data_IF_443951371551
#
_entry.id   IF_443951371551
#
_cell.length_a   1.000
_cell.length_b   1.000
_cell.length_c   1.000
_cell.angle_alpha   90.00
_cell.angle_beta   90.00
_cell.angle_gamma   90.00
#
_symmetry.space_group_name_H-M   'P 1'
#
loop_
_entity.id
_entity.type
_entity.pdbx_description
1 polymer ?
#
# COMPACT_ATOMS: atom_id res chain seq x y z
N UNK A 1 24.31 -59.41 15.87
CA UNK A 1 24.78 -58.43 14.88
C UNK A 1 23.25 -57.69 14.94
N UNK A 2 22.61 -57.41 15.51
CA UNK A 2 21.24 -56.10 15.66
C UNK A 2 21.42 -55.24 16.39
N UNK A 3 21.00 -54.15 15.17
CA UNK A 3 21.28 -52.58 14.84
C UNK A 3 19.89 -51.86 15.06
N UNK A 4 19.55 -51.56 16.95
CA UNK A 4 18.75 -51.07 17.19
C UNK A 4 17.85 -49.68 16.36
N UNK A 5 17.07 -49.06 15.54
CA UNK A 5 16.94 -48.05 15.31
C UNK A 5 16.47 -47.14 16.08
N UNK A 6 16.83 -45.72 16.23
CA UNK A 6 16.36 -45.02 17.09
C UNK A 6 14.85 -44.55 16.60
N UNK A 7 14.02 -44.75 17.71
CA UNK A 7 12.72 -44.41 17.40
C UNK A 7 12.51 -42.59 17.32
N UNK A 8 11.57 -42.61 16.67
CA UNK A 8 11.13 -40.95 16.17
C UNK A 8 10.25 -40.40 16.90
N UNK A 9 11.03 -39.43 17.77
CA UNK A 9 10.32 -38.57 18.81
C UNK A 9 9.22 -37.78 18.06
N UNK A 10 8.14 -37.84 18.09
CA UNK A 10 7.46 -36.33 18.39
C UNK A 10 7.12 -35.12 16.85
N UNK A 11 6.96 -35.78 15.93
CA UNK A 11 6.99 -34.70 14.77
C UNK A 11 5.21 -34.41 15.00
N UNK A 12 4.97 -33.60 16.22
CA UNK A 12 3.69 -32.89 15.87
C UNK A 12 3.27 -31.51 15.68
N UNK A 13 3.57 -31.38 14.96
CA UNK A 13 3.23 -29.59 14.01
C UNK A 13 3.12 -29.91 12.35
N UNK A 14 2.29 -30.72 12.33
CA UNK A 14 2.00 -30.55 10.67
C UNK A 14 1.77 -29.07 10.30
N UNK A 15 2.33 -28.99 9.67
CA UNK A 15 2.41 -27.83 8.92
C UNK A 15 1.24 -27.47 7.98
N UNK A 16 0.06 -26.80 9.06
CA UNK A 16 -0.92 -26.12 7.87
C UNK A 16 -0.67 -25.50 6.95
N UNK A 17 -1.05 -26.18 5.87
CA UNK A 17 -0.17 -25.55 4.49
C UNK A 17 -0.28 -24.18 4.08
N UNK A 18 0.26 -23.33 3.60
CA UNK A 18 -0.16 -22.26 3.09
C UNK A 18 -1.44 -21.88 2.45
N UNK A 19 -1.99 -20.97 2.19
CA UNK A 19 -3.80 -20.94 2.20
C UNK A 19 -4.54 -21.09 3.59
N UNK A 20 -4.02 -21.52 5.03
CA UNK A 20 -5.05 -21.97 6.52
C UNK A 20 -4.57 -21.83 7.56
N UNK A 21 -5.32 -21.69 8.40
CA UNK A 21 -5.64 -21.95 9.61
C UNK A 21 -5.06 -20.35 10.23
N UNK A 22 -3.92 -19.97 10.49
CA UNK A 22 -3.40 -18.50 11.27
C UNK A 22 -3.17 -17.58 10.17
N UNK A 23 -3.25 -18.04 9.07
CA UNK A 23 -3.24 -16.70 8.10
C UNK A 23 -4.71 -16.04 8.11
N UNK A 24 -5.55 -16.37 8.62
CA UNK A 24 -6.95 -15.34 8.41
C UNK A 24 -7.11 -15.21 9.50
N UNK A 25 -6.28 -15.51 10.72
CA UNK A 25 -6.07 -14.52 12.11
C UNK A 25 -5.08 -13.44 11.71
N UNK A 26 -4.31 -12.89 10.83
CA UNK A 26 -3.27 -12.41 9.88
C UNK A 26 -4.23 -11.66 9.11
N UNK A 27 -5.21 -11.84 8.43
CA UNK A 27 -6.10 -11.17 7.73
C UNK A 27 -7.07 -10.24 8.65
N UNK A 28 -7.51 -10.87 9.73
CA UNK A 28 -8.30 -10.22 10.84
C UNK A 28 -7.21 -9.33 11.37
N UNK A 29 -6.08 -8.89 11.51
CA UNK A 29 -4.94 -8.54 11.93
C UNK A 29 -4.69 -7.34 11.55
N UNK A 30 -4.43 -7.37 9.90
CA UNK A 30 -4.49 -6.47 9.14
C UNK A 30 -5.75 -5.77 8.93
N UNK A 31 -6.80 -6.28 9.20
CA UNK A 31 -8.26 -5.80 8.90
C UNK A 31 -8.07 -4.77 9.92
N UNK A 32 -8.09 -4.56 11.29
CA UNK A 32 -7.99 -4.01 11.93
C UNK A 32 -7.01 -2.76 11.87
N UNK A 33 -5.67 -3.24 11.89
CA UNK A 33 -4.27 -2.31 10.99
C UNK A 33 -4.83 -1.17 10.25
N UNK A 34 -5.39 -1.36 9.25
CA UNK A 34 -5.63 -1.21 7.77
C UNK A 34 -6.69 0.12 7.91
N UNK A 35 -7.78 -0.67 9.12
CA UNK A 35 -8.77 0.49 9.70
C UNK A 35 -8.40 1.49 10.61
N UNK A 36 -7.39 1.10 11.36
CA UNK A 36 -6.75 2.18 12.54
C UNK A 36 -5.76 2.94 11.38
N UNK A 37 -5.06 2.28 10.70
CA UNK A 37 -4.25 3.56 9.57
C UNK A 37 -4.85 4.65 9.26
N UNK A 38 -5.60 3.73 8.23
CA UNK A 38 -6.53 4.49 6.73
C UNK A 38 -7.77 4.94 7.42
N UNK A 39 -8.68 4.25 7.87
CA UNK A 39 -9.39 4.72 8.78
C UNK A 39 -9.32 6.05 9.64
N UNK A 40 -8.80 5.59 10.54
CA UNK A 40 -8.19 7.33 11.06
C UNK A 40 -7.81 8.78 10.07
N UNK A 41 -6.89 8.31 8.96
CA UNK A 41 -6.67 9.34 8.40
C UNK A 41 -7.39 10.12 7.88
N UNK A 42 -8.58 9.41 6.66
CA UNK A 42 -9.65 9.34 5.96
C UNK A 42 -10.24 10.71 7.00
N UNK A 43 -10.61 9.71 8.16
CA UNK A 43 -11.98 10.73 9.06
C UNK A 43 -11.12 11.85 9.99
N UNK A 44 -10.14 12.31 9.66
CA UNK A 44 -9.45 13.65 10.73
C UNK A 44 -10.25 14.64 9.69
N UNK A 45 -10.49 14.76 8.65
CA UNK A 45 -10.93 15.55 7.70
C UNK A 45 -12.12 16.40 8.59
N UNK A 46 -12.91 15.74 9.88
CA UNK A 46 -14.09 15.49 10.77
C UNK A 46 -13.02 17.34 11.51
N UNK A 47 -11.76 17.15 12.32
CA UNK A 47 -11.01 17.94 12.63
C UNK A 47 -11.00 18.80 12.14
N UNK A 48 -10.88 19.28 10.74
CA UNK A 48 -10.65 20.31 9.99
C UNK A 48 -11.15 21.29 10.76
N UNK A 49 -12.51 21.63 10.20
CA UNK A 49 -13.41 23.21 10.47
C UNK A 49 -12.67 23.47 12.30
N UNK A 50 -13.01 22.77 13.17
CA UNK A 50 -12.34 23.03 14.23
C UNK A 50 -11.05 23.27 14.42
N UNK A 51 -10.01 22.92 13.38
CA UNK A 51 -8.49 23.28 13.31
C UNK A 51 -8.79 24.63 12.90
N UNK A 52 -9.14 25.17 12.14
CA UNK A 52 -8.81 26.62 11.24
C UNK A 52 -9.85 27.30 12.34
N UNK A 53 -10.96 27.25 12.89
CA UNK A 53 -11.33 27.81 13.77
C UNK A 53 -10.31 28.32 15.03
N UNK A 54 -10.01 27.16 16.03
CA UNK A 54 -9.13 27.45 17.49
C UNK A 54 -7.76 28.02 16.71
N UNK A 55 -7.17 27.27 16.12
CA UNK A 55 -5.48 28.24 15.42
C UNK A 55 -5.67 29.47 14.54
N UNK A 56 -6.63 29.69 13.99
CA UNK A 56 -7.02 31.02 12.82
C UNK A 56 -6.20 30.87 11.71
N UNK A 57 -5.81 29.74 11.32
CA UNK A 57 -4.56 29.68 10.39
C UNK A 57 -5.76 29.15 9.15
N UNK A 58 -5.09 29.28 7.80
CA UNK A 58 -6.30 28.99 6.84
C UNK A 58 -6.26 27.74 6.20
N UNK A 59 -7.03 27.36 5.61
CA UNK A 59 -7.93 25.76 5.53
C UNK A 59 -6.51 25.31 5.07
N UNK A 60 -5.72 25.46 3.77
CA UNK A 60 -4.18 24.97 3.17
C UNK A 60 -3.51 24.38 4.27
N UNK A 61 -3.35 25.29 5.19
CA UNK A 61 -1.91 25.18 6.39
C UNK A 61 -2.82 23.70 7.40
N UNK A 62 -4.24 23.34 7.26
CA UNK A 62 -4.70 22.52 7.93
C UNK A 62 -4.46 21.41 7.07
N UNK A 63 -4.74 21.61 6.03
CA UNK A 63 -5.06 20.31 5.26
C UNK A 63 -3.72 19.79 5.03
N UNK A 64 -2.44 20.23 5.50
CA UNK A 64 -1.15 19.73 5.25
C UNK A 64 -0.83 18.61 6.28
N UNK A 65 -1.65 18.51 7.54
CA UNK A 65 -1.63 17.76 8.70
C UNK A 65 -1.78 16.31 7.95
N UNK A 66 -3.31 16.20 7.52
CA UNK A 66 -3.85 14.89 6.68
C UNK A 66 -2.55 14.49 5.86
N UNK A 67 -2.01 15.48 5.00
CA UNK A 67 -1.43 15.35 3.96
C UNK A 67 0.12 14.90 4.29
N UNK A 68 0.52 15.41 5.42
CA UNK A 68 2.22 15.23 5.64
C UNK A 68 2.02 13.84 6.37
N UNK A 69 1.32 13.33 7.11
CA UNK A 69 0.86 11.68 7.36
C UNK A 69 0.69 10.90 6.41
N UNK A 70 -0.24 10.69 5.28
CA UNK A 70 0.10 10.26 4.50
C UNK A 70 1.27 10.26 3.80
N UNK A 71 1.60 11.11 3.61
CA UNK A 71 3.45 11.17 2.92
C UNK A 71 4.46 10.44 3.62
N UNK A 72 4.11 11.03 4.87
CA UNK A 72 5.48 10.21 5.88
C UNK A 72 5.18 8.64 6.19
N UNK A 73 4.15 7.93 5.81
CA UNK A 73 3.61 6.33 6.14
C UNK A 73 4.31 5.74 4.86
N UNK A 74 3.95 6.88 3.56
CA UNK A 74 4.46 5.90 2.30
C UNK A 74 5.78 6.16 2.15
N UNK A 75 6.76 7.25 2.38
CA UNK A 75 7.82 7.89 2.46
C UNK A 75 8.86 6.73 3.56
N UNK A 76 8.17 6.56 4.46
CA UNK A 76 8.88 5.61 5.60
C UNK A 76 8.71 4.01 5.80
N UNK A 77 7.96 3.79 4.28
CA UNK A 77 7.35 2.37 4.55
C UNK A 77 9.05 1.51 3.78
N UNK A 78 9.79 1.89 2.92
CA UNK A 78 10.43 1.06 3.11
C UNK A 78 11.89 1.40 4.00
N UNK A 79 11.60 2.04 4.71
CA UNK A 79 12.63 2.25 6.38
C UNK A 79 11.66 0.78 7.08
N UNK A 80 10.12 0.50 6.99
CA UNK A 80 10.22 -0.81 7.57
C UNK A 80 9.89 -1.65 7.11
N UNK A 81 9.83 -1.72 5.73
CA UNK A 81 10.35 -3.43 4.97
C UNK A 81 12.01 -3.13 6.38
N UNK A 82 12.47 -2.39 6.10
CA UNK A 82 14.27 -2.74 5.84
C UNK A 82 14.07 -3.24 7.39
N UNK A 83 13.90 -2.51 8.33
CA UNK A 83 13.87 -2.79 9.56
C UNK A 83 13.15 -4.17 10.11
N UNK A 84 12.37 -4.96 9.53
CA UNK A 84 11.66 -6.14 9.36
C UNK A 84 12.54 -6.97 8.72
N UNK A 85 13.39 -7.27 8.01
CA UNK A 85 14.70 -7.76 7.56
C UNK A 85 15.83 -7.56 8.16
N UNK A 86 15.62 -6.56 9.02
CA UNK A 86 17.11 -6.76 10.02
C UNK A 86 16.51 -7.39 11.46
N UNK A 87 15.63 -7.12 11.46
CA UNK A 87 15.17 -7.47 13.35
C UNK A 87 14.11 -8.47 12.65
N UNK A 88 12.89 -8.80 14.01
CA UNK A 88 12.01 -9.55 13.96
C UNK A 88 10.43 -8.91 13.13
N UNK A 89 9.54 -9.06 12.51
CA UNK A 89 8.44 -8.08 11.88
C UNK A 89 7.46 -8.08 13.07
N UNK A 90 7.36 -9.23 13.97
CA UNK A 90 6.94 -8.65 15.34
C UNK A 90 7.19 -7.15 15.86
N UNK A 91 8.24 -7.28 16.30
CA UNK A 91 8.78 -6.08 16.97
C UNK A 91 8.48 -4.71 16.15
N UNK A 92 9.01 -4.81 15.07
CA UNK A 92 8.75 -3.78 14.08
C UNK A 92 7.54 -3.37 14.12
N UNK A 93 6.43 -3.91 14.16
CA UNK A 93 5.14 -3.32 14.01
C UNK A 93 4.44 -2.99 14.95
N UNK A 94 5.07 -3.68 16.13
CA UNK A 94 4.23 -3.40 17.95
C UNK A 94 4.83 -2.08 17.75
N UNK A 95 6.38 -1.73 17.25
CA UNK A 95 6.86 -0.08 17.65
C UNK A 95 6.23 0.89 16.75
N UNK A 96 5.79 0.09 15.51
CA UNK A 96 5.13 1.55 14.91
C UNK A 96 3.71 1.75 15.68
N UNK A 97 3.16 0.90 15.83
CA UNK A 97 1.99 0.75 16.43
C UNK A 97 1.52 1.60 17.64
N UNK A 98 2.80 1.71 18.47
CA UNK A 98 3.22 2.38 19.82
C UNK A 98 3.18 3.74 19.50
N UNK A 99 4.19 3.87 18.44
CA UNK A 99 4.31 5.13 17.50
C UNK A 99 3.45 6.00 16.90
N UNK A 100 2.18 5.22 16.38
CA UNK A 100 1.15 5.72 15.66
C UNK A 100 -0.27 6.12 17.14
N UNK A 101 0.12 5.40 18.03
CA UNK A 101 -0.68 5.98 18.83
C UNK A 101 -0.56 7.32 19.90
N UNK A 102 1.22 7.02 20.01
CA UNK A 102 2.40 8.38 20.78
C UNK A 102 1.69 9.51 19.95
N UNK A 103 1.90 9.58 18.37
CA UNK A 103 1.75 10.30 17.64
C UNK A 103 -0.02 11.43 18.14
N UNK A 104 -0.80 10.45 18.33
CA UNK A 104 -1.81 10.86 18.38
C UNK A 104 -2.31 11.56 19.57
N UNK A 105 -1.74 10.89 20.89
CA UNK A 105 -2.00 11.56 21.98
C UNK A 105 -0.49 12.49 22.58
N UNK A 106 0.36 12.87 22.20
CA UNK A 106 0.72 14.30 21.69
C UNK A 106 0.07 15.07 20.96
N UNK A 107 -0.41 14.89 19.75
CA UNK A 107 -1.16 16.37 19.09
C UNK A 107 -2.32 16.64 19.72
N UNK A 108 -2.68 15.46 21.13
CA UNK A 108 -3.86 16.15 21.83
C UNK A 108 -3.27 17.07 22.44
N UNK A 109 -2.16 17.34 22.73
CA UNK A 109 -1.13 18.46 23.48
C UNK A 109 -0.81 19.66 22.47
N UNK A 110 -1.10 19.37 21.55
CA UNK A 110 -0.61 20.50 20.35
C UNK A 110 -1.00 22.28 20.77
N UNK A 111 -0.02 23.02 20.53
CA UNK A 111 -0.41 24.53 21.31
C UNK A 111 -0.65 25.53 19.91
N UNK A 112 0.38 24.84 19.04
CA UNK A 112 0.59 25.05 17.60
C UNK A 112 0.29 24.43 16.24
N UNK A 113 0.09 24.80 15.20
CA UNK A 113 -0.06 23.78 14.22
C UNK A 113 1.49 23.11 13.72
N UNK A 114 2.66 23.61 13.77
CA UNK A 114 3.69 22.64 13.50
C UNK A 114 3.97 21.35 14.70
N UNK A 115 3.46 21.51 16.16
CA UNK A 115 3.25 20.54 17.04
C UNK A 115 2.44 19.49 16.31
N UNK A 116 1.00 20.00 15.28
CA UNK A 116 -0.05 18.51 14.58
C UNK A 116 0.84 18.07 13.34
N UNK A 117 1.90 18.90 12.54
CA UNK A 117 2.65 18.68 11.51
C UNK A 117 3.62 17.69 12.36
N UNK A 118 4.45 17.72 13.47
CA UNK A 118 5.42 16.84 14.18
C UNK A 118 4.52 15.48 14.30
N UNK A 119 3.81 15.52 15.18
CA UNK A 119 2.83 14.39 15.89
C UNK A 119 1.93 13.63 15.19
N UNK A 120 1.23 14.02 14.56
CA UNK A 120 -0.25 13.36 13.59
C UNK A 120 0.40 13.02 12.16
N UNK A 121 1.45 14.02 11.63
CA UNK A 121 2.17 14.01 9.81
C UNK A 121 3.22 13.18 10.25
N UNK A 122 4.52 13.64 10.91
CA UNK A 122 5.55 12.79 11.35
C UNK A 122 5.41 11.67 11.66
N UNK A 123 5.20 11.67 13.44
CA UNK A 123 5.58 10.79 13.95
C UNK A 123 4.60 9.27 13.89
N UNK A 124 3.31 10.07 13.93
CA UNK A 124 2.31 8.85 13.55
C UNK A 124 2.13 7.99 12.08
N UNK A 125 2.52 9.27 10.99
CA UNK A 125 3.10 8.90 9.85
C UNK A 125 4.18 7.87 9.45
N UNK A 126 5.07 7.91 10.31
CA UNK A 126 6.49 6.57 10.74
C UNK A 126 5.74 5.83 11.15
N UNK A 127 4.77 5.95 12.44
CA UNK A 127 4.52 4.78 12.92
C UNK A 127 3.74 3.56 11.43
N UNK A 128 2.65 4.27 11.15
CA UNK A 128 1.61 3.91 10.43
C UNK A 128 2.62 2.89 9.26
N UNK A 129 3.80 3.74 8.17
CA UNK A 129 4.57 3.18 7.69
C UNK A 129 5.09 2.02 8.08
N UNK A 130 5.60 1.98 9.36
CA UNK A 130 6.33 0.65 9.95
C UNK A 130 5.55 -0.61 9.89
N UNK A 131 4.11 -0.27 10.14
CA UNK A 131 2.82 -1.23 10.51
C UNK A 131 2.28 -1.57 8.96
N UNK A 132 2.35 -0.96 8.16
CA UNK A 132 1.37 -1.07 6.78
C UNK A 132 1.89 -1.95 5.90
N UNK A 133 3.56 -1.95 5.70
CA UNK A 133 3.99 -2.85 4.71
C UNK A 133 4.35 -4.20 5.20
N UNK A 134 5.11 -4.30 6.59
CA UNK A 134 5.48 -5.23 6.91
C UNK A 134 3.77 -6.19 6.90
N UNK A 135 2.73 -5.89 7.62
CA UNK A 135 1.80 -6.55 7.76
C UNK A 135 0.91 -7.22 6.32
N UNK A 136 1.00 -6.46 5.45
CA UNK A 136 0.86 -6.70 4.00
C UNK A 136 1.28 -7.95 3.57
N UNK A 137 3.46 -7.86 3.82
CA UNK A 137 3.76 -8.74 3.24
C UNK A 137 4.07 -10.03 4.16
N UNK A 138 3.85 -9.82 5.37
CA UNK A 138 3.22 -10.94 6.16
C UNK A 138 1.94 -11.56 5.67
N UNK A 139 0.92 -11.36 5.26
CA UNK A 139 -0.56 -11.48 4.87
C UNK A 139 0.23 -12.66 3.93
N UNK A 140 0.33 -12.29 3.02
CA UNK A 140 0.82 -12.59 1.76
C UNK A 140 2.18 -13.47 1.56
N UNK A 141 3.06 -13.75 2.87
CA UNK A 141 3.67 -15.07 2.99
C UNK A 141 3.20 -16.18 3.29
N UNK A 142 1.61 -15.99 3.58
CA UNK A 142 0.93 -16.75 4.40
C UNK A 142 0.04 -17.57 3.55
N UNK A 143 -0.18 -16.56 2.30
CA UNK A 143 -0.83 -17.12 1.22
C UNK A 143 -0.27 -17.68 -0.09
N UNK A 144 -1.05 -18.68 -0.64
CA UNK A 144 0.02 -18.71 -2.09
C UNK A 144 -1.22 -19.01 -3.31
N UNK A 145 -2.11 -19.23 -3.12
CA UNK A 145 -3.58 -19.22 -3.89
C UNK A 145 -4.31 -18.00 -3.46
N UNK A 146 -4.83 -17.76 -2.26
CA UNK A 146 -5.56 -16.90 -1.51
C UNK A 146 -5.11 -15.49 -1.55
N UNK A 147 -3.66 -14.80 -2.14
CA UNK A 147 -3.05 -13.93 -1.61
C UNK A 147 -4.34 -12.86 -1.84
N UNK A 148 -4.96 -12.21 -3.14
CA UNK A 148 -5.93 -11.33 -3.53
C UNK A 148 -7.12 -11.06 -2.62
N UNK A 149 -7.68 -12.02 -2.24
CA UNK A 149 -8.86 -12.00 -1.20
C UNK A 149 -8.40 -11.83 -0.28
N UNK A 150 -7.46 -12.30 0.60
CA UNK A 150 -7.05 -12.09 1.76
C UNK A 150 -6.83 -10.53 1.95
N UNK A 151 -5.56 -9.96 0.75
CA UNK A 151 -6.17 -8.34 1.10
C UNK A 151 -6.91 -7.82 0.68
N UNK A 152 -8.21 -7.81 -0.43
CA UNK A 152 -9.34 -7.96 -0.67
C UNK A 152 -10.36 -7.83 0.43
N UNK A 153 -10.18 -8.40 1.33
CA UNK A 153 -11.12 -8.52 2.86
C UNK A 153 -10.78 -8.04 3.96
N UNK A 154 -8.93 -7.67 3.88
CA UNK A 154 -8.69 -6.69 4.52
C UNK A 154 -8.91 -5.21 4.31
N UNK A 155 -8.65 -4.76 3.29
CA UNK A 155 -8.36 -3.70 2.74
C UNK A 155 -10.05 -3.07 2.78
N UNK A 156 -10.98 -4.39 2.74
CA UNK A 156 -12.05 -3.58 2.69
C UNK A 156 -12.66 -3.03 3.97
N UNK A 157 -12.25 -3.24 5.12
CA UNK A 157 -12.11 -2.45 6.12
C UNK A 157 -12.03 -0.72 6.08
N UNK A 158 -10.97 -0.25 4.83
CA UNK A 158 -10.72 0.87 5.04
C UNK A 158 -12.27 1.77 4.56
N UNK A 159 -12.51 1.54 3.74
CA UNK A 159 -14.02 1.92 3.25
C UNK A 159 -15.19 1.79 4.69
N UNK A 160 -14.94 0.68 5.32
CA UNK A 160 -16.16 0.44 6.28
C UNK A 160 -15.55 1.60 7.41
N UNK A 161 -14.21 1.42 7.73
CA UNK A 161 -14.01 2.07 9.10
C UNK A 161 -14.12 4.02 8.80
N UNK A 162 -14.42 4.17 7.54
CA UNK A 162 -14.38 6.19 7.21
C UNK A 162 -15.79 6.15 7.77
N UNK A 163 -16.88 5.22 7.08
CA UNK A 163 -18.45 5.28 7.90
C UNK A 163 -18.45 5.10 8.97
N UNK A 164 -17.95 4.47 9.96
CA UNK A 164 -18.19 4.31 11.33
C UNK A 164 -17.09 4.93 12.16
N UNK A 165 -15.75 5.71 11.63
CA UNK A 165 -15.39 6.80 12.71
C UNK A 165 -15.81 7.75 12.37
N UNK A 166 -16.49 8.28 11.29
CA UNK A 166 -17.19 9.64 10.99
C UNK A 166 -18.24 10.13 11.84
N UNK A 167 -18.85 9.38 12.10
CA UNK A 167 -19.90 9.67 13.34
C UNK A 167 -19.24 9.65 14.65
N UNK A 168 -18.33 8.84 15.01
CA UNK A 168 -17.93 8.58 16.48
C UNK A 168 -16.91 9.48 16.37
N UNK A 169 -16.40 10.14 15.30
CA UNK A 169 -14.93 11.57 15.30
C UNK A 169 -15.75 13.06 15.96
N UNK A 170 -17.06 13.10 14.89
CA UNK A 170 -18.30 14.12 15.67
C UNK A 170 -18.47 13.57 17.32
N UNK A 171 -19.29 12.83 17.25
CA UNK A 171 -19.12 12.66 18.90
C UNK A 171 -18.21 12.75 19.75
N UNK A 172 -16.97 12.41 19.64
CA UNK A 172 -16.23 12.54 20.63
C UNK A 172 -15.45 14.16 20.75
N UNK A 173 -15.60 15.03 19.39
CA UNK A 173 -15.51 16.29 19.15
C UNK A 173 -16.56 17.03 19.79
N UNK A 174 -17.69 16.90 19.78
CA UNK A 174 -18.95 17.26 20.44
C UNK A 174 -19.01 17.45 22.31
N UNK A 175 -18.10 16.21 22.70
CA UNK A 175 -18.38 15.30 23.88
C UNK A 175 -17.25 16.10 24.98
N UNK A 176 -15.74 15.37 23.74
CA UNK A 176 -14.33 15.97 24.65
C UNK A 176 -13.43 16.97 23.77
N UNK A 177 -14.18 17.84 22.91
CA UNK A 177 -13.31 19.00 22.23
C UNK A 177 -12.30 18.07 21.12
N UNK A 178 -11.62 18.81 20.55
CA UNK A 178 -10.17 17.93 19.42
C UNK A 178 -9.93 17.22 20.14
N UNK A 179 -9.07 17.94 21.55
CA UNK A 179 -7.73 17.35 22.13
C UNK A 179 -9.12 16.28 22.78
N UNK A 180 -9.67 16.00 23.56
CA UNK A 180 -10.13 14.72 24.38
C UNK A 180 -9.81 13.63 23.28
N UNK A 181 -10.81 13.66 22.20
CA UNK A 181 -10.97 12.97 21.05
C UNK A 181 -9.81 13.05 20.25
N UNK A 182 -8.45 13.16 19.84
CA UNK A 182 -7.45 12.78 19.89
C UNK A 182 -6.60 11.81 20.69
N UNK A 183 -6.82 12.07 22.41
CA UNK A 183 -6.17 10.97 23.29
C UNK A 183 -7.27 10.00 23.09
N UNK A 184 -8.59 9.85 22.95
CA UNK A 184 -9.15 8.51 22.83
C UNK A 184 -8.40 7.85 21.35
N UNK A 185 -8.28 8.75 20.45
CA UNK A 185 -8.44 7.84 19.27
C UNK A 185 -6.81 7.78 19.08
N UNK A 186 -5.43 8.49 19.83
CA UNK A 186 -4.56 7.98 20.22
C UNK A 186 -4.63 6.38 20.76
N UNK A 187 -5.05 6.53 21.93
CA UNK A 187 -5.75 4.83 22.64
C UNK A 187 -6.11 3.83 21.50
N UNK A 188 -6.83 4.10 20.58
CA UNK A 188 -7.68 3.27 19.88
C UNK A 188 -6.55 3.15 18.94
N UNK A 189 -5.64 3.74 18.30
CA UNK A 189 -4.58 3.60 17.61
C UNK A 189 -3.54 2.87 18.02
N UNK A 190 -3.34 2.56 19.50
CA UNK A 190 -2.59 1.50 20.15
C UNK A 190 -2.75 0.14 20.24
N UNK A 191 -4.19 -0.13 19.71
CA UNK A 191 -4.58 -1.40 19.63
C UNK A 191 -4.04 -2.09 18.07
N UNK A 192 -3.09 -1.51 17.03
CA UNK A 192 -2.90 -1.75 16.47
C UNK A 192 -1.42 -2.82 17.08
N UNK A 193 -0.64 -2.74 18.46
CA UNK A 193 0.01 -3.04 19.10
C UNK A 193 -0.32 -5.12 19.34
N UNK A 194 -1.14 -5.24 19.79
CA UNK A 194 -1.77 -6.84 19.34
C UNK A 194 -2.19 -6.96 18.56
N UNK A 195 -2.34 -6.38 17.33
CA UNK A 195 -2.49 -6.44 16.09
C UNK A 195 -1.24 -7.50 15.45
N UNK A 196 -0.28 -6.13 16.12
CA UNK A 196 1.54 -6.61 15.60
C UNK A 196 1.91 -8.13 16.53
N UNK A 197 1.16 -7.99 17.69
CA UNK A 197 1.85 -9.41 18.06
C UNK A 197 1.29 -10.43 17.85
N UNK A 198 0.10 -10.73 16.78
CA UNK A 198 -0.65 -11.87 16.50
C UNK A 198 0.60 -12.40 15.68
N UNK A 199 1.56 -11.18 14.89
CA UNK A 199 2.59 -12.27 14.34
C UNK A 199 2.91 -12.85 14.19
N UNK A 200 3.57 -14.00 13.79
CA UNK A 200 4.51 -15.53 14.66
C UNK A 200 5.56 -15.23 13.89
N UNK A 201 7.04 -15.38 15.13
CA UNK A 201 8.01 -15.25 14.45
C UNK A 201 8.89 -16.19 13.04
N UNK A 202 8.98 -15.72 12.10
CA UNK A 202 9.32 -17.09 10.82
C UNK A 202 11.12 -17.52 11.61
N UNK A 203 10.63 -18.66 11.53
CA UNK A 203 12.30 -19.49 11.94
C UNK A 203 13.14 -19.20 10.77
N UNK A 204 14.26 -18.23 10.66
CA UNK A 204 15.64 -17.81 10.03
C UNK A 204 15.97 -19.17 9.99
N UNK A 205 16.00 -19.65 8.44
CA UNK A 205 16.73 -21.25 8.53
C UNK A 205 18.32 -21.07 9.08
N UNK A 206 18.15 -22.06 10.14
CA UNK A 206 19.62 -22.77 10.29
C UNK A 206 20.71 -22.26 10.18
N UNK A 207 20.68 -22.37 8.67
CA UNK A 207 22.06 -21.56 7.57
C UNK A 207 22.12 -20.29 8.19
N UNK A 208 21.46 -19.74 8.08
CA UNK A 208 21.36 -18.03 8.17
C UNK A 208 22.13 -17.77 9.32
N UNK A 209 21.85 -18.42 10.63
CA UNK A 209 22.34 -18.14 11.92
C UNK A 209 23.98 -18.33 12.06
N UNK A 210 24.35 -19.73 11.06
CA UNK A 210 25.47 -20.42 11.20
C UNK A 210 26.27 -18.98 10.85
N UNK A 211 26.39 -18.67 9.53
CA UNK A 211 26.69 -17.53 8.48
C UNK A 211 26.86 -15.98 9.59
N UNK A 212 25.56 -15.41 10.52
CA UNK A 212 26.11 -14.92 11.54
C UNK A 212 26.92 -15.12 12.70
N UNK A 213 26.82 -16.26 12.99
CA UNK A 213 27.75 -16.48 14.51
C UNK A 213 29.20 -16.51 14.04
N UNK A 214 29.34 -16.79 12.76
CA UNK A 214 31.05 -17.08 12.44
C UNK A 214 31.57 -15.40 11.92
N UNK A 215 30.53 -14.29 11.59
CA UNK A 215 31.37 -13.32 11.88
C UNK A 215 31.01 -12.52 13.36
N UNK A 216 32.45 -12.02 13.31
CA UNK A 216 33.05 -11.35 14.32
C UNK A 216 32.26 -10.00 14.84
N UNK A 217 31.52 -9.87 15.84
CA UNK A 217 30.74 -8.70 15.78
C UNK A 217 31.16 -7.59 15.92
N UNK A 218 31.23 -6.49 14.35
CA UNK A 218 31.91 -5.95 13.52
C UNK A 218 31.10 -4.46 14.70
N UNK A 219 31.63 -3.52 15.03
CA UNK A 219 30.31 -2.41 15.15
C UNK A 219 29.76 -1.56 13.84
N UNK A 220 29.20 -2.49 13.22
CA UNK A 220 28.89 -1.92 12.66
C UNK A 220 27.48 -0.70 13.00
N UNK A 221 27.63 0.37 12.22
CA UNK A 221 26.53 0.83 13.02
C UNK A 221 25.05 0.70 12.53
N UNK A 222 23.76 0.69 13.52
CA UNK A 222 22.62 0.40 13.23
C UNK A 222 22.15 0.48 11.56
N UNK A 223 22.74 2.28 11.52
CA UNK A 223 22.48 2.67 9.89
C UNK A 223 22.75 1.47 8.77
N UNK A 224 23.74 1.16 9.04
CA UNK A 224 25.02 0.00 8.03
C UNK A 224 24.25 -1.10 8.30
N UNK A 225 23.12 -1.49 8.66
CA UNK A 225 22.99 -2.59 9.17
C UNK A 225 21.34 -2.62 8.40
N UNK A 226 20.26 -1.35 8.39
CA UNK A 226 19.36 -1.01 7.95
C UNK A 226 19.44 -0.87 6.28
N UNK A 227 20.54 0.02 6.05
CA UNK A 227 20.49 0.47 4.73
C UNK A 227 21.27 -0.83 3.83
N UNK A 228 21.61 -1.57 4.21
CA UNK A 228 22.08 -3.15 3.32
C UNK A 228 20.48 -3.72 3.08
N UNK A 229 19.85 -3.69 4.23
CA UNK A 229 18.43 -4.25 3.62
C UNK A 229 17.55 -3.53 3.13
N UNK A 230 17.74 -1.94 2.63
CA UNK A 230 16.94 -1.02 1.67
C UNK A 230 17.39 -2.22 0.53
N UNK A 231 16.45 -2.56 -0.38
CA UNK A 231 16.60 -3.34 -1.65
C UNK A 231 16.27 -2.52 -2.78
N UNK A 232 17.26 -1.32 -2.51
CA UNK A 232 17.36 -0.28 -3.85
C UNK A 232 18.16 -0.87 -4.84
N UNK A 233 18.51 -2.00 -5.29
CA UNK A 233 18.70 -2.83 -6.25
C UNK A 233 17.83 -3.49 -7.07
N UNK A 234 16.35 -2.99 -6.35
CA UNK A 234 15.31 -3.08 -7.35
C UNK A 234 14.85 -2.22 -8.64
N UNK A 235 15.46 -1.31 -7.84
CA UNK A 235 15.09 0.61 -8.85
C UNK A 235 16.03 0.58 -10.43
N UNK A 236 16.93 -0.41 -10.27
CA UNK A 236 17.70 -1.04 -11.57
C UNK A 236 16.86 -2.01 -12.67
N UNK A 237 16.00 -3.14 -12.11
CA UNK A 237 15.11 -3.98 -12.50
C UNK A 237 14.20 -4.00 -13.32
N UNK A 238 14.55 -3.50 -14.52
CA UNK A 238 13.27 -3.66 -15.71
C UNK A 238 12.27 -3.88 -15.51
N UNK A 239 11.69 -5.06 -14.92
CA UNK A 239 10.12 -5.30 -14.33
C UNK A 239 9.50 -4.51 -13.03
N UNK A 240 10.83 -4.50 -12.47
CA UNK A 240 10.05 -3.55 -11.40
C UNK A 240 10.06 -2.18 -11.26
N UNK A 241 10.80 -1.41 -12.25
CA UNK A 241 10.25 -0.05 -12.41
C UNK A 241 9.52 0.12 -13.37
N UNK A 242 9.60 -0.38 -13.98
CA UNK A 242 8.10 -0.67 -15.26
C UNK A 242 6.93 -0.71 -14.50
N UNK A 243 7.10 -1.76 -13.82
CA UNK A 243 5.41 -1.67 -13.10
C UNK A 243 5.55 -1.05 -11.90
N UNK A 244 6.22 -0.37 -11.08
CA UNK A 244 6.55 0.87 -10.45
C UNK A 244 5.38 1.71 -11.05
N UNK A 245 6.61 2.50 -12.28
CA UNK A 245 6.13 3.51 -12.98
C UNK A 245 4.97 3.56 -13.45
N UNK A 246 4.23 2.06 -13.92
CA UNK A 246 2.94 1.97 -14.33
C UNK A 246 1.55 2.60 -13.15
N UNK A 247 2.01 2.01 -11.79
CA UNK A 247 1.35 2.06 -10.93
C UNK A 247 1.45 3.28 -10.30
N UNK A 248 2.78 4.33 -10.49
CA UNK A 248 2.18 5.49 -10.24
C UNK A 248 1.65 6.32 -11.00
N UNK A 249 1.44 6.01 -12.21
CA UNK A 249 0.40 6.42 -13.71
C UNK A 249 -0.54 6.39 -12.83
N UNK A 250 -0.90 5.42 -12.76
CA UNK A 250 -2.22 5.03 -11.88
C UNK A 250 -2.68 6.00 -10.67
N UNK A 251 -2.11 5.80 -9.82
CA UNK A 251 -2.14 6.22 -8.68
C UNK A 251 -2.69 8.19 -9.24
N UNK A 252 -1.78 8.59 -9.64
CA UNK A 252 -2.38 10.11 -10.34
C UNK A 252 -3.32 10.52 -10.76
N UNK A 253 -4.03 9.29 -11.33
CA UNK A 253 -5.32 9.83 -11.61
C UNK A 253 -6.55 9.13 -10.81
N UNK A 254 -6.14 8.19 -9.93
CA UNK A 254 -6.89 7.17 -9.31
C UNK A 254 -7.93 8.00 -8.01
N UNK A 255 -7.23 9.08 -7.60
CA UNK A 255 -7.46 9.98 -6.56
C UNK A 255 -8.39 11.11 -6.63
N UNK A 256 -8.50 11.77 -7.79
CA UNK A 256 -8.72 12.74 -8.73
C UNK A 256 -10.73 12.87 -8.32
N UNK A 257 -11.31 11.78 -8.72
CA UNK A 257 -12.63 11.38 -8.24
C UNK A 257 -12.85 11.68 -6.89
N UNK A 258 -12.11 11.36 -6.13
CA UNK A 258 -12.51 10.71 -4.50
C UNK A 258 -12.27 12.10 -4.09
N UNK A 259 -11.75 13.28 -4.44
CA UNK A 259 -11.66 14.57 -4.08
C UNK A 259 -12.73 15.19 -4.48
N UNK A 260 -13.04 15.19 -5.93
CA UNK A 260 -13.37 16.42 -6.69
C UNK A 260 -14.72 15.68 -7.51
N UNK A 261 -15.16 14.68 -7.10
CA UNK A 261 -16.66 14.55 -7.63
C UNK A 261 -17.70 15.01 -7.08
N UNK A 262 -17.98 15.00 -5.88
CA UNK A 262 -18.66 15.81 -4.59
C UNK A 262 -18.93 17.85 -5.59
N UNK A 263 -17.93 18.08 -5.71
CA UNK A 263 -17.62 19.16 -6.31
C UNK A 263 -18.45 19.47 -7.40
N UNK A 264 -17.42 18.35 -8.60
CA UNK A 264 -18.45 18.33 -9.92
C UNK A 264 -20.02 18.12 -9.92
N UNK A 265 -20.04 17.17 -9.12
CA UNK A 265 -22.26 16.91 -8.89
C UNK A 265 -22.44 18.21 -8.63
N UNK A 266 -22.16 19.10 -7.50
CA UNK A 266 -22.72 20.14 -7.68
C UNK A 266 -22.54 21.31 -8.67
N UNK A 267 -21.87 21.58 -9.11
CA UNK A 267 -21.28 22.64 -10.16
C UNK A 267 -22.36 22.03 -11.18
N UNK A 268 -22.55 20.82 -11.65
CA UNK A 268 -23.51 19.95 -12.44
C UNK A 268 -24.98 20.50 -12.08
N UNK A 269 -25.17 21.28 -11.29
CA UNK A 269 -26.45 21.26 -10.56
C UNK A 269 -27.34 20.71 -9.86
N UNK A 270 -26.89 19.07 -9.03
CA UNK A 270 -27.45 18.72 -8.34
C UNK A 270 -27.24 18.84 -6.80
N UNK A 271 -28.42 18.21 -6.01
CA UNK A 271 -28.38 19.01 -4.94
C UNK A 271 -27.58 18.71 -3.82
N UNK A 272 -27.14 18.69 -2.74
CA UNK A 272 -26.23 18.10 -1.73
C UNK A 272 -26.20 16.94 -1.75
N UNK A 273 -27.61 16.36 -1.38
CA UNK A 273 -28.09 15.20 -0.99
C UNK A 273 -27.39 14.36 -2.02
N UNK A 274 -28.09 14.60 -3.55
CA UNK A 274 -27.32 13.53 -4.48
C UNK A 274 -25.83 13.65 -4.97
N UNK A 275 -25.12 14.62 -4.84
CA UNK A 275 -23.56 14.86 -4.43
C UNK A 275 -23.12 13.96 -3.82
N UNK A 276 -23.47 14.03 -2.25
CA UNK A 276 -23.45 13.10 -1.29
C UNK A 276 -23.20 11.62 -1.48
N UNK A 277 -24.43 11.54 -2.04
CA UNK A 277 -24.65 9.93 -2.29
C UNK A 277 -23.80 9.03 -3.29
N UNK A 278 -23.95 10.17 -4.64
CA UNK A 278 -23.20 9.61 -5.56
C UNK A 278 -21.56 9.04 -4.90
N UNK A 279 -20.75 9.25 -4.18
CA UNK A 279 -19.51 9.55 -3.84
C UNK A 279 -19.78 8.21 -2.55
N UNK A 280 -20.78 8.62 -1.53
CA UNK A 280 -21.10 6.96 -1.03
C UNK A 280 -21.09 6.00 -1.73
N UNK A 281 -21.88 6.01 -2.79
CA UNK A 281 -22.52 4.82 -3.67
C UNK A 281 -20.95 3.95 -4.01
N UNK A 282 -20.10 4.82 -4.41
CA UNK A 282 -18.86 4.22 -5.44
C UNK A 282 -17.80 3.81 -4.22
N UNK A 283 -18.13 4.54 -3.01
CA UNK A 283 -17.72 3.76 -1.74
C UNK A 283 -18.26 2.40 -1.79
N UNK A 284 -19.32 2.15 -1.70
CA UNK A 284 -19.92 1.00 -1.34
C UNK A 284 -19.58 0.12 -2.50
N UNK A 285 -19.61 0.09 -3.25
CA UNK A 285 -19.14 -0.34 -4.68
C UNK A 285 -17.02 -0.89 -4.83
N UNK A 286 -16.86 0.21 -3.94
CA UNK A 286 -15.23 0.36 -3.80
C UNK A 286 -15.24 -1.08 -2.93
N UNK A 287 -15.78 -1.08 -1.92
CA UNK A 287 -15.71 -2.53 -0.84
C UNK A 287 -15.89 -3.77 -0.96
N UNK A 288 -16.90 -3.63 -2.40
CA UNK A 288 -17.23 -5.26 -3.00
C UNK A 288 -16.57 -5.28 -4.26
N UNK A 289 -15.44 -4.54 -4.84
CA UNK A 289 -14.95 -4.40 -5.83
C UNK A 289 -13.78 -5.29 -4.97
N UNK A 290 -13.27 -4.94 -3.84
CA UNK A 290 -11.65 -5.53 -3.36
C UNK A 290 -11.96 -6.96 -2.94
N UNK A 291 -13.53 -7.50 -3.17
CA UNK A 291 -13.54 -8.42 -2.33
C UNK A 291 -13.73 -9.51 -3.44
N UNK A 292 -14.88 -9.25 -4.81
CA UNK A 292 -14.78 -9.76 -5.61
C UNK A 292 -14.09 -10.18 -6.57
N UNK A 293 -12.95 -9.19 -6.73
CA UNK A 293 -12.31 -8.81 -8.12
C UNK A 293 -10.70 -10.04 -7.05
N UNK A 294 -10.57 -10.19 -5.66
CA UNK A 294 -9.99 -10.56 -5.06
C UNK A 294 -9.95 -12.03 -4.69
N UNK A 295 -11.40 -12.38 -4.64
CA UNK A 295 -12.13 -14.12 -5.31
C UNK A 295 -11.85 -14.58 -6.52
N UNK A 296 -12.12 -13.71 -7.20
CA UNK A 296 -12.61 -13.72 -8.82
C UNK A 296 -10.99 -14.32 -9.61
N UNK A 297 -10.01 -13.72 -9.14
CA UNK A 297 -8.51 -13.52 -9.37
C UNK A 297 -7.85 -14.88 -8.87
N UNK A 298 -8.13 -15.39 -7.82
CA UNK A 298 -7.84 -16.67 -7.04
C UNK A 298 -8.56 -17.86 -7.94
N UNK A 299 -9.03 -17.65 -8.74
CA UNK A 299 -9.12 -18.55 -9.19
C UNK A 299 -8.07 -18.88 -10.20
N UNK A 300 -7.93 -18.23 -10.69
CA UNK A 300 -6.25 -18.90 -11.34
C UNK A 300 -6.64 -19.22 -12.79
N UNK A 301 -7.64 -18.92 -13.38
CA UNK A 301 -8.24 -18.48 -14.77
C UNK A 301 -7.84 -17.46 -15.65
N UNK A 302 -7.00 -17.14 -14.75
CA UNK A 302 -6.39 -15.28 -15.82
C UNK A 302 -5.26 -15.03 -15.08
N UNK A 303 -4.25 -14.79 -15.48
CA UNK A 303 -2.55 -13.86 -15.50
C UNK A 303 -3.46 -12.72 -14.34
N UNK A 304 -2.98 -12.52 -13.31
CA UNK A 304 -3.03 -11.26 -12.16
C UNK A 304 -2.87 -9.92 -12.93
N UNK A 305 -1.74 -9.77 -13.51
CA UNK A 305 -1.44 -8.54 -14.21
C UNK A 305 -2.34 -8.28 -15.02
N UNK A 306 -2.86 -9.36 -16.42
CA UNK A 306 -3.99 -9.19 -17.03
C UNK A 306 -5.20 -8.59 -16.61
N UNK A 307 -5.56 -9.05 -15.49
CA UNK A 307 -6.97 -8.86 -14.72
C UNK A 307 -6.62 -7.46 -14.10
N UNK A 308 -5.55 -6.95 -13.61
CA UNK A 308 -5.10 -5.66 -13.11
C UNK A 308 -5.01 -4.67 -14.15
N UNK A 309 -4.57 -5.15 -15.49
CA UNK A 309 -4.48 -4.02 -16.28
C UNK A 309 -6.11 -3.83 -17.38
N UNK A 310 -6.80 -4.83 -16.73
CA UNK A 310 -8.44 -4.75 -17.01
C UNK A 310 -8.94 -4.22 -16.84
N UNK A 311 -9.09 -4.10 -15.28
CA UNK A 311 -9.34 -3.31 -14.03
C UNK A 311 -8.83 -1.98 -13.87
N UNK A 312 -7.17 -1.44 -14.35
CA UNK A 312 -6.89 -0.21 -14.55
C UNK A 312 -7.69 0.40 -15.62
N UNK A 313 -7.72 -0.20 -16.39
CA UNK A 313 -7.93 0.67 -18.40
C UNK A 313 -9.78 0.78 -18.24
N UNK A 314 -10.52 0.15 -17.41
CA UNK A 314 -11.84 0.46 -16.86
C UNK A 314 -12.06 0.96 -16.23
N UNK A 315 -11.24 1.79 -15.29
CA UNK A 315 -11.46 2.55 -13.84
C UNK A 315 -11.20 4.13 -14.96
N UNK A 316 -10.11 3.90 -15.64
CA UNK A 316 -9.37 5.24 -16.59
C UNK A 316 -10.54 5.48 -17.46
N UNK A 317 -11.52 4.90 -17.82
CA UNK A 317 -12.52 4.72 -18.59
C UNK A 317 -13.93 5.30 -18.30
N UNK A 318 -13.55 4.83 -17.11
CA UNK A 318 -15.29 5.43 -16.31
C UNK A 318 -15.29 6.90 -15.66
N UNK A 319 -13.76 7.15 -15.23
CA UNK A 319 -13.33 8.50 -14.74
C UNK A 319 -13.84 8.94 -15.61
N UNK A 320 -13.47 8.83 -17.47
CA UNK A 320 -13.74 10.16 -17.91
C UNK A 320 -15.30 10.24 -18.70
N UNK A 321 -15.79 9.18 -18.53
CA UNK A 321 -17.36 9.42 -18.62
C UNK A 321 -18.36 9.73 -17.81
N UNK A 322 -17.12 10.11 -16.62
CA UNK A 322 -17.88 10.69 -15.25
C UNK A 322 -18.44 12.81 -15.41
N UNK A 323 -17.88 12.99 -16.10
CA UNK A 323 -18.16 14.33 -16.49
C UNK A 323 -18.81 14.53 -17.48
N UNK A 324 -18.60 13.14 -18.69
CA UNK A 324 -19.79 13.59 -19.55
C UNK A 324 -21.37 13.35 -19.40
N UNK A 325 -21.51 12.12 -18.67
CA UNK A 325 -22.89 11.90 -18.24
C UNK A 325 -23.59 12.78 -16.95
N UNK A 326 -22.69 14.12 -16.98
CA UNK A 326 -23.36 15.07 -15.89
C UNK A 326 -23.46 16.04 -16.71
N UNK A 327 -23.12 16.22 -18.18
CA UNK A 327 -23.43 17.04 -19.27
C UNK A 327 -25.01 16.59 -19.91
N UNK A 328 -25.43 15.59 -19.52
CA UNK A 328 -26.46 14.94 -20.23
C UNK A 328 -27.91 15.38 -18.75
N UNK A 329 -27.47 15.63 -18.14
CA UNK A 329 -28.11 16.25 -16.90
C UNK A 329 -28.81 15.08 -16.40
N UNK A 330 -28.18 13.82 -16.34
CA UNK A 330 -28.77 12.51 -16.29
C UNK A 330 -28.15 11.99 -14.92
N UNK A 331 -29.28 12.12 -13.95
CA UNK A 331 -28.30 11.74 -12.35
C UNK A 331 -28.08 10.31 -12.53
N UNK A 332 -29.32 9.37 -12.98
CA UNK A 332 -28.97 8.31 -13.28
C UNK A 332 -27.67 7.71 -13.70
N UNK A 333 -27.42 8.04 -14.90
CA UNK A 333 -26.39 8.12 -15.75
C UNK A 333 -24.89 8.18 -15.03
N UNK A 334 -24.36 9.09 -13.90
CA UNK A 334 -23.78 9.98 -13.16
C UNK A 334 -23.63 8.83 -11.91
N UNK A 335 -24.69 8.16 -11.46
CA UNK A 335 -24.76 7.49 -10.32
C UNK A 335 -24.33 6.23 -10.12
N UNK A 336 -24.47 5.38 -11.77
CA UNK A 336 -24.69 4.23 -12.77
C UNK A 336 -22.73 4.19 -12.65
N UNK A 337 -22.27 5.05 -13.86
CA UNK A 337 -21.09 5.45 -13.87
C UNK A 337 -19.85 5.27 -13.10
N UNK A 338 -20.61 6.24 -11.89
CA UNK A 338 -19.56 6.19 -10.28
C UNK A 338 -19.81 4.90 -9.69
N UNK A 339 -20.61 3.97 -9.52
CA UNK A 339 -20.94 2.66 -8.75
C UNK A 339 -19.90 1.78 -9.96
N UNK A 340 -20.03 2.26 -11.13
CA UNK A 340 -18.88 1.12 -11.75
C UNK A 340 -16.97 1.36 -12.07
N UNK A 341 -17.44 2.78 -11.79
CA UNK A 341 -15.97 3.13 -10.91
C UNK A 341 -15.58 3.03 -9.67
N UNK A 342 -16.08 2.91 -8.80
CA UNK A 342 -15.74 2.43 -7.13
C UNK A 342 -15.70 0.81 -7.55
N UNK A 343 -16.41 -0.04 -7.93
CA UNK A 343 -15.88 -1.39 -8.13
C UNK A 343 -14.81 -1.48 -8.68
N UNK A 344 -14.40 -0.95 -9.72
CA UNK A 344 -13.37 -0.93 -10.29
C UNK A 344 -12.03 -0.56 -9.75
N UNK A 345 -11.73 0.95 -9.01
CA UNK A 345 -11.45 1.21 -7.98
C UNK A 345 -10.84 0.20 -7.19
N UNK A 346 -12.13 -0.01 -6.32
CA UNK A 346 -11.57 -1.22 -5.25
C UNK A 346 -11.18 -2.37 -5.83
N UNK A 347 -11.80 -2.84 -6.96
CA UNK A 347 -10.68 -3.97 -7.79
C UNK A 347 -9.35 -4.09 -8.11
N UNK A 348 -9.02 -2.86 -8.35
CA UNK A 348 -7.21 -2.46 -8.32
C UNK A 348 -6.59 -2.48 -7.34
N UNK A 349 -7.38 -2.27 -6.01
CA UNK A 349 -6.40 -1.70 -5.34
C UNK A 349 -5.71 -3.42 -4.26
N UNK A 350 -6.78 -4.01 -4.02
CA UNK A 350 -5.71 -6.08 -3.86
C UNK A 350 -4.96 -6.18 -4.63
N UNK A 351 -4.98 -6.07 -5.97
CA UNK A 351 -4.17 -6.50 -7.17
C UNK A 351 -2.66 -6.24 -7.11
N UNK A 352 -2.78 -4.82 -7.40
CA UNK A 352 -1.34 -3.76 -7.10
C UNK A 352 -0.43 -4.46 -6.20
N UNK A 353 -0.76 -4.60 -4.84
CA UNK A 353 0.43 -5.17 -4.01
C UNK A 353 0.37 -6.95 -4.43
N UNK A 354 -0.53 -7.47 -4.97
CA UNK A 354 -0.54 -8.89 -5.01
C UNK A 354 0.54 -9.78 -6.19
N UNK A 355 0.68 -8.28 -7.15
CA UNK A 355 1.09 -9.06 -8.30
C UNK A 355 3.20 -8.37 -8.11
N UNK A 356 2.92 -7.65 -6.72
CA UNK A 356 4.74 -7.63 -6.71
C UNK A 356 5.54 -8.91 -6.54
N UNK A 357 5.23 -9.22 -5.23
CA UNK A 357 5.80 -11.27 -5.63
C UNK A 357 5.74 -11.49 -6.66
N UNK A 358 5.19 -11.95 -7.94
CA UNK A 358 5.21 -12.31 -9.19
C UNK A 358 6.47 -11.55 -10.12
N UNK A 359 6.58 -10.17 -9.47
CA UNK A 359 7.81 -9.83 -10.07
C UNK A 359 9.63 -9.95 -9.34
N UNK A 360 9.07 -9.84 -8.21
CA UNK A 360 10.74 -9.68 -7.23
C UNK A 360 10.40 -11.16 -7.12
N UNK A 361 10.34 -11.76 -6.42
CA UNK A 361 9.80 -13.09 -6.05
C UNK A 361 9.61 -12.96 -4.32
N UNK A 362 9.22 -14.24 -3.58
CA UNK A 362 8.65 -13.90 -1.93
C UNK A 362 9.97 -13.54 -1.28
N UNK A 363 10.85 -13.43 -1.59
CA UNK A 363 12.06 -13.32 -0.49
C UNK A 363 12.43 -12.08 -0.67
N UNK A 364 11.93 -10.87 -1.90
CA UNK A 364 12.04 -9.68 -1.65
C UNK A 364 10.73 -8.54 -1.87
N UNK A 365 9.46 -9.28 -1.36
CA UNK A 365 8.76 -9.01 -1.43
C UNK A 365 8.45 -7.33 -0.65
N UNK A 366 8.96 -7.89 1.17
CA UNK A 366 8.77 -6.94 2.01
C UNK A 366 9.86 -5.64 1.04
N UNK A 367 10.57 -5.85 0.84
CA UNK A 367 11.43 -4.45 0.28
C UNK A 367 11.12 -3.88 -0.79
N UNK A 368 10.15 -4.79 -1.57
CA UNK A 368 10.00 -4.21 -3.04
C UNK A 368 7.98 -4.11 -2.70
N UNK A 369 7.66 -3.77 -1.83
CA UNK A 369 6.18 -3.17 -1.32
C UNK A 369 6.77 -2.10 -0.54
N UNK A 370 7.72 -1.58 -0.13
CA UNK A 370 8.34 -0.47 0.73
C UNK A 370 8.65 0.51 -0.18
N UNK A 371 9.17 0.22 -1.02
CA UNK A 371 9.63 0.80 -2.21
C UNK A 371 9.02 1.25 -3.62
N UNK A 372 7.87 0.71 -3.87
CA UNK A 372 6.51 0.51 -4.44
C UNK A 372 5.89 1.79 -3.83
N UNK A 373 5.34 1.47 -2.60
CA UNK A 373 5.09 2.83 -2.08
C UNK A 373 5.63 4.06 -1.71
N UNK A 374 7.04 3.96 -1.59
CA UNK A 374 7.60 5.32 -1.45
C UNK A 374 7.70 6.30 -2.57
N UNK A 375 7.47 5.48 -3.82
CA UNK A 375 7.53 5.96 -5.35
C UNK A 375 5.75 6.32 -5.34
N UNK A 376 5.03 5.66 -5.48
CA UNK A 376 3.26 5.91 -4.91
C UNK A 376 3.09 7.61 -3.84
N UNK A 377 3.95 7.29 -3.52
CA UNK A 377 4.00 8.78 -2.51
C UNK A 377 3.79 10.28 -3.42
N UNK A 378 4.85 9.94 -4.69
CA UNK A 378 4.91 11.34 -5.40
C UNK A 378 3.73 11.59 -6.03
N UNK A 379 2.98 10.35 -6.58
CA UNK A 379 1.75 10.49 -7.94
C UNK A 379 0.47 11.14 -6.62
N UNK A 380 0.35 10.76 -5.50
CA UNK A 380 -0.80 11.00 -5.08
C UNK A 380 -0.59 12.65 -4.30
N UNK A 381 0.61 13.25 -4.24
CA UNK A 381 0.97 14.43 -4.43
C UNK A 381 0.78 15.61 -5.13
N UNK A 382 0.75 15.28 -6.41
CA UNK A 382 0.20 15.90 -7.71
C UNK A 382 -0.92 15.92 -8.51
N UNK A 383 -1.62 14.55 -8.52
CA UNK A 383 -2.72 14.32 -8.96
C UNK A 383 -3.84 15.45 -8.52
N UNK A 384 -4.55 15.56 -7.09
CA UNK A 384 -5.28 16.76 -6.57
C UNK A 384 -4.64 17.97 -7.00
N UNK A 385 -3.87 18.43 -6.79
CA UNK A 385 -3.22 20.01 -7.00
C UNK A 385 -3.16 20.32 -8.77
N UNK A 386 -3.04 18.93 -9.83
CA UNK A 386 -2.68 19.24 -10.97
C UNK A 386 -4.25 19.12 -11.56
N UNK A 387 -5.21 18.64 -10.65
CA UNK A 387 -6.98 18.19 -11.35
C UNK A 387 -7.51 19.98 -11.19
N UNK A 388 -7.18 20.31 -9.62
CA UNK A 388 -7.31 21.56 -9.15
C UNK A 388 -6.96 22.78 -9.96
N UNK A 389 -5.66 22.68 -10.20
CA UNK A 389 -5.46 24.15 -11.23
C UNK A 389 -5.91 23.97 -12.41
N UNK A 390 -6.20 22.99 -13.24
CA UNK A 390 -7.41 23.10 -14.24
C UNK A 390 -8.48 23.42 -14.10
N UNK A 391 -8.98 23.19 -13.08
CA UNK A 391 -10.12 23.73 -12.77
C UNK A 391 -9.85 24.87 -12.31
N UNK A 392 -9.19 25.30 -12.14
CA UNK A 392 -8.85 26.98 -11.65
C UNK A 392 -8.88 27.72 -13.60
N UNK A 393 -8.07 27.18 -14.18
CA UNK A 393 -7.75 27.51 -15.28
C UNK A 393 -9.19 27.57 -16.07
N UNK A 394 -9.74 26.16 -16.56
CA UNK A 394 -10.85 26.03 -17.60
C UNK A 394 -12.38 26.82 -16.70
N UNK A 395 -12.43 26.59 -15.39
CA UNK A 395 -13.85 27.09 -14.33
C UNK A 395 -14.83 25.95 -14.57
N UNK A 396 -14.08 24.42 -14.79
CA UNK A 396 -15.13 23.28 -14.68
C UNK A 396 -13.76 22.02 -14.62
N UNK A 397 -14.75 20.95 -14.14
CA UNK A 397 -13.98 19.71 -13.74
C UNK A 397 -13.58 18.84 -15.04
N UNK A 398 -14.39 18.91 -16.07
CA UNK A 398 -14.29 18.28 -17.28
C UNK A 398 -12.28 17.77 -17.67
N UNK A 399 -11.84 18.93 -17.81
CA UNK A 399 -10.74 18.97 -18.61
C UNK A 399 -9.97 18.12 -16.93
N UNK A 400 -10.34 18.51 -16.16
CA UNK A 400 -9.09 17.84 -14.77
C UNK A 400 -9.75 15.98 -14.82
N UNK A 401 -10.83 15.23 -14.51
CA UNK A 401 -11.49 14.50 -15.46
C UNK A 401 -10.85 13.26 -16.26
N UNK A 402 -10.85 14.40 -17.68
CA UNK A 402 -10.37 13.91 -18.56
C UNK A 402 -9.01 13.62 -18.07
N UNK A 403 -8.29 14.28 -17.99
CA UNK A 403 -6.66 14.08 -17.74
C UNK A 403 -6.72 12.85 -16.55
N UNK A 404 -7.63 12.70 -15.70
CA UNK A 404 -7.28 12.03 -14.35
C UNK A 404 -7.54 10.22 -15.52
N UNK A 405 -8.73 10.17 -16.04
CA UNK A 405 -8.55 8.80 -16.54
C UNK A 405 -7.79 8.38 -17.78
N UNK A 406 -7.03 9.53 -18.44
CA UNK A 406 -5.87 9.00 -19.24
C UNK A 406 -4.92 8.85 -18.31
N UNK A 407 -4.22 8.79 -17.48
CA UNK A 407 -3.16 8.22 -16.17
C UNK A 407 -3.38 6.80 -16.17
N UNK A 408 -4.44 6.21 -15.68
CA UNK A 408 -4.79 5.07 -15.59
C UNK A 408 -4.10 4.09 -17.09
N UNK A 409 -4.98 4.63 -18.19
CA UNK A 409 -4.57 4.11 -19.20
C UNK A 409 -3.37 4.33 -19.55
N UNK A 410 -2.58 5.09 -19.25
CA UNK A 410 -1.12 5.24 -19.83
C UNK A 410 -0.32 4.00 -19.08
N UNK A 411 -0.85 4.04 -17.69
CA UNK A 411 -0.29 2.96 -16.62
C UNK A 411 -0.60 1.86 -17.76
N UNK A 412 -1.58 0.98 -18.07
CA UNK A 412 -1.75 0.09 -18.16
C UNK A 412 -1.23 -0.50 -19.77
N UNK A 413 -1.15 0.74 -20.34
CA UNK A 413 0.24 0.75 -21.46
C UNK A 413 1.44 0.14 -21.64
N UNK A 414 1.63 0.93 -19.79
CA UNK A 414 3.55 0.87 -19.78
C UNK A 414 3.63 -0.49 -18.57
N UNK A 415 2.33 -1.09 -18.49
CA UNK A 415 2.33 -2.72 -17.82
C UNK A 415 2.08 -3.25 -19.00
N UNK A 416 2.31 -3.02 -20.48
CA UNK A 416 2.15 -4.01 -21.36
C UNK A 416 3.47 -4.02 -22.27
N UNK A 417 4.27 -3.31 -21.58
CA UNK A 417 6.01 -3.70 -21.86
C UNK A 417 6.73 -4.41 -20.82
N UNK A 418 5.97 -5.07 -19.98
CA UNK A 418 6.77 -5.98 -18.77
C UNK A 418 6.76 -7.32 -19.53
N UNK A 419 8.19 -7.91 -19.84
CA UNK A 419 8.77 -9.48 -20.17
C UNK A 419 7.43 -9.72 -19.71
N UNK A 420 7.44 -10.63 -20.48
CA UNK A 420 6.48 -12.02 -20.93
C UNK A 420 4.77 -11.77 -20.67
N UNK A 421 4.44 -10.00 -20.58
CA UNK A 421 3.36 -9.84 -20.93
C UNK A 421 2.22 -10.42 -21.63
N UNK A 422 2.44 -10.72 -22.51
CA UNK A 422 1.46 -11.39 -23.44
C UNK A 422 1.64 -13.20 -23.65
N UNK A 423 2.60 -13.33 -22.66
CA UNK A 423 2.23 -14.53 -22.43
C UNK A 423 1.07 -15.27 -21.80
N UNK A 424 0.83 -16.55 -22.05
CA UNK A 424 0.03 -16.78 -20.98
C UNK A 424 -0.04 -17.89 -20.39
N UNK A 425 1.65 -18.07 -20.04
CA UNK A 425 1.89 -18.55 -18.84
C UNK A 425 2.61 -17.94 -17.88
N UNK A 426 2.47 -17.97 -16.95
CA UNK A 426 3.47 -16.96 -15.90
C UNK A 426 4.90 -17.34 -15.94
N UNK A 427 6.25 -16.16 -15.94
CA UNK A 427 6.98 -16.42 -16.01
C UNK A 427 7.48 -17.50 -14.96
N UNK A 428 8.88 -18.03 -15.03
CA UNK A 428 9.57 -18.74 -14.10
C UNK A 428 9.89 -17.75 -12.77
N UNK A 429 9.69 -17.86 -11.86
CA UNK A 429 9.71 -17.32 -10.58
C UNK A 429 11.50 -16.60 -10.38
N UNK A 430 12.08 -15.97 -10.23
CA UNK A 430 12.99 -15.06 -9.92
C UNK A 430 13.55 -16.12 -9.08
N UNK A 431 14.85 -16.74 -9.70
CA UNK A 431 15.92 -17.22 -8.52
C UNK A 431 17.05 -16.33 -8.45
N UNK A 432 17.11 -16.28 -7.14
CA UNK A 432 18.51 -15.69 -6.72
C UNK A 432 19.52 -16.43 -6.99
N UNK A 433 20.35 -15.98 -7.60
CA UNK A 433 21.88 -16.32 -8.06
C UNK A 433 22.43 -16.28 -6.80
N UNK A 434 22.89 -17.33 -6.27
CA UNK A 434 24.06 -17.33 -5.18
C UNK A 434 25.37 -16.54 -5.70
N UNK A 435 26.26 -15.91 -4.51
CA UNK A 435 27.15 -15.54 -4.62
C UNK A 435 28.28 -16.43 -5.69
N UNK A 436 28.03 -17.71 -5.27
CA UNK A 436 28.75 -18.68 -5.98
C UNK A 436 28.25 -19.25 -7.37
N UNK A 437 26.84 -18.71 -7.53
CA UNK A 437 26.21 -18.94 -9.03
C UNK A 437 27.13 -18.10 -10.10
N UNK A 438 27.31 -16.74 -9.11
CA UNK A 438 28.18 -15.58 -9.85
C UNK A 438 29.48 -15.64 -10.05
N UNK A 439 30.06 -16.33 -9.56
CA UNK A 439 31.29 -16.67 -9.45
C UNK A 439 31.36 -17.66 -10.51
N UNK A 440 30.57 -18.69 -10.41
CA UNK A 440 30.68 -20.15 -11.39
C UNK A 440 30.40 -19.10 -12.72
N UNK A 441 29.59 -18.32 -12.40
CA UNK A 441 28.95 -17.74 -14.39
C UNK A 441 30.54 -16.87 -14.87
N UNK A 442 30.92 -15.89 -13.95
CA UNK A 442 32.14 -15.43 -14.06
C UNK A 442 33.06 -16.13 -15.14
N UNK A 443 33.65 -17.28 -14.10
CA UNK A 443 34.49 -18.28 -14.58
C UNK A 443 34.72 -18.53 -15.90
N UNK A 444 33.72 -19.41 -16.93
CA UNK A 444 33.87 -19.19 -18.30
C UNK A 444 33.96 -18.04 -18.93
N UNK A 445 33.68 -16.91 -18.29
CA UNK A 445 33.58 -15.64 -19.32
C UNK A 445 35.15 -15.25 -19.01
N UNK A 446 36.09 -15.21 -18.38
CA UNK A 446 36.82 -15.19 -17.89
C UNK A 446 38.54 -16.33 -18.78
N UNK A 447 37.77 -17.15 -18.85
CA UNK A 447 38.17 -18.24 -19.41
C UNK A 447 38.33 -18.02 -20.79
N UNK A 448 37.03 -17.41 -21.44
CA UNK A 448 37.12 -16.82 -22.88
C UNK A 448 38.06 -16.12 -22.81
N UNK A 449 38.33 -14.48 -22.24
CA UNK A 449 38.96 -13.44 -22.35
C UNK A 449 40.10 -14.11 -22.29
N UNK A 450 40.77 -14.60 -21.64
CA UNK A 450 42.00 -15.42 -21.23
C UNK A 450 42.40 -16.20 -22.47
N UNK A 451 41.70 -16.87 -23.48
CA UNK A 451 41.57 -17.72 -24.90
C UNK A 451 42.11 -16.58 -25.92
N UNK A 452 41.61 -15.56 -25.76
CA UNK A 452 42.42 -14.69 -26.76
C UNK A 452 43.69 -14.51 -27.30
N UNK A 453 44.53 -15.00 -28.16
CA UNK A 453 45.57 -14.42 -28.30
C UNK A 453 46.28 -13.52 -28.06
N UNK A 454 47.29 -13.41 -27.31
CA UNK A 454 48.32 -11.68 -27.33
C UNK A 454 48.84 -11.38 -28.67
N UNK A 455 47.95 -10.84 -29.17
CA UNK A 455 48.38 -9.91 -30.27
C UNK A 455 49.22 -9.25 -30.10
N UNK A 456 50.80 -9.61 -29.48
CA UNK A 456 51.62 -8.82 -29.29
C UNK A 456 52.84 -9.11 -30.23
N UNK A 457 52.67 -8.69 -31.34
CA UNK A 457 53.63 -9.03 -32.36
C UNK A 457 54.21 -7.63 -34.02
N UNK A 458 54.76 -7.06 -33.15
CA UNK A 458 55.69 -6.11 -34.39
C UNK A 458 55.02 -4.80 -34.36
#
# INVERSE_FOLDING_TARGET
MTKARPEAEGQSDEAEGPDGGWGWVLVGALFVSTSLVFGLMRSLGIFFVEFVQYFDESAQAISWISSTGLAAQQFFSPLGAALCNAYETRLVVMTGGCLAGLGLILASQATCLTHLYLTMGLTAGLGWGLVFTPMVATVMAHFTRRRTLALGLAFSSIGLSSFAFNPLFQLLIEKYAWRGALLILGGLSLNIVPCGALIRPQRRSKAAKKIASESKPSHVSLLQRVSSHLELSLLFERPYITYTLAVTLLNVGYFVPYFHLVAHSRQAGFSEYQAAFVMSAAGATDILGRVVSGWFSDLGHFRLIHLLSAWTTLAGVFIMLLPVSSLSGSYSALVSISLLYGFCSGALTSLVFAVVPMIVGVERVMGGLGLLQLIESGAGLLGAPLSGFLKDVTGNYIASFIMAGSFPILGTLTMATLPHYFSCKDPPAPQRESPDDKEKSLHPELEQMNSLPSDTGH
#
